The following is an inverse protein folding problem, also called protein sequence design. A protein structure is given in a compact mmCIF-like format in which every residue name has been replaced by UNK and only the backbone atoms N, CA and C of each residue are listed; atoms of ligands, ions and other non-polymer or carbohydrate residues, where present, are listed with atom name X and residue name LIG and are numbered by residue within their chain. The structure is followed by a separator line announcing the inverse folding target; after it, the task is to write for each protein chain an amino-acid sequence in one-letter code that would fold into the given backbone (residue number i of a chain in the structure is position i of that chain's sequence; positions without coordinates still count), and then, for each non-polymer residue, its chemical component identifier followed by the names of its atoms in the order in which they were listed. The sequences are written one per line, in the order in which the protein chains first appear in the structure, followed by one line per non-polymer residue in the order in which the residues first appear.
data_IF_871190797656
#
_entry.id   IF_871190797656
#
_cell.length_a   1.000
_cell.length_b   1.000
_cell.length_c   1.000
_cell.angle_alpha   90.00
_cell.angle_beta   90.00
_cell.angle_gamma   90.00
#
_symmetry.space_group_name_H-M   'P 1'
#
loop_
_entity.id
_entity.type
_entity.pdbx_description
1 polymer ?
#
# COMPACT_ATOMS: atom_id res chain seq x y z
N UNK A 1 9.16 -16.05 9.87
CA UNK A 1 8.87 -14.77 8.22
C UNK A 1 8.58 -14.05 9.00
N UNK A 2 9.68 -13.12 9.01
CA UNK A 2 9.34 -11.41 9.36
C UNK A 2 8.52 -10.78 8.33
N UNK A 3 7.54 -9.91 9.38
CA UNK A 3 6.12 -9.22 8.73
C UNK A 3 6.96 -7.53 8.80
N UNK A 4 6.69 -6.80 8.19
CA UNK A 4 7.40 -5.30 7.74
C UNK A 4 5.66 -4.64 7.54
N UNK A 5 5.46 -3.33 8.35
CA UNK A 5 4.31 -2.67 8.19
C UNK A 5 4.52 -2.42 6.85
N UNK A 6 3.49 -1.69 6.48
CA UNK A 6 2.68 -1.05 5.41
C UNK A 6 1.62 0.19 5.79
N UNK A 7 2.08 1.05 5.34
CA UNK A 7 0.90 2.34 6.00
C UNK A 7 0.25 2.65 4.81
N UNK A 8 -0.88 3.38 4.31
CA UNK A 8 -1.06 3.72 3.36
C UNK A 8 -2.91 4.76 3.63
N UNK A 9 -2.61 5.61 2.83
CA UNK A 9 -3.66 6.47 3.05
C UNK A 9 -4.45 6.57 2.24
N UNK A 10 -5.59 6.29 1.95
CA UNK A 10 -6.85 5.90 1.10
C UNK A 10 -7.00 7.40 0.22
N UNK A 11 -7.64 7.86 1.57
CA UNK A 11 -7.98 9.53 1.18
C UNK A 11 -7.07 10.21 0.26
N UNK A 12 -6.07 10.08 0.19
CA UNK A 12 -4.97 11.16 -0.15
C UNK A 12 -4.65 10.28 -1.92
N UNK A 13 -5.19 9.18 -2.43
CA UNK A 13 -4.91 8.32 -3.42
C UNK A 13 -5.73 9.12 -4.79
N UNK A 14 -4.93 9.05 -5.96
CA UNK A 14 -5.02 9.58 -7.07
C UNK A 14 -5.51 8.76 -8.29
N UNK A 15 -5.13 7.72 -7.70
CA UNK A 15 -5.95 6.27 -8.65
C UNK A 15 -4.79 5.89 -9.70
N UNK A 16 -3.62 6.14 -9.38
CA UNK A 16 -2.46 6.05 -10.85
C UNK A 16 -2.42 4.22 -10.27
N UNK A 17 -2.83 3.42 -10.06
CA UNK A 17 -2.90 2.20 -10.07
C UNK A 17 -1.31 1.49 -9.92
N UNK A 18 -0.17 2.13 -10.07
CA UNK A 18 1.03 1.71 -10.05
C UNK A 18 1.33 0.86 -8.72
N UNK A 19 1.12 1.06 -7.24
CA UNK A 19 1.44 -0.07 -6.52
C UNK A 19 0.51 -1.15 -6.32
N UNK A 20 -0.47 -1.43 -7.24
CA UNK A 20 -1.04 -2.18 -7.57
C UNK A 20 -1.00 -3.21 -8.62
N UNK A 21 -0.23 -2.63 -9.76
CA UNK A 21 0.81 -3.28 -10.60
C UNK A 21 2.00 -3.36 -10.08
N UNK A 22 2.59 -3.35 -9.04
CA UNK A 22 3.85 -3.38 -8.65
C UNK A 22 3.96 -4.65 -7.51
N UNK A 23 2.88 -4.23 -6.55
CA UNK A 23 2.58 -5.48 -5.48
C UNK A 23 1.01 -5.56 -5.93
N UNK A 24 0.65 -6.82 -6.39
CA UNK A 24 -0.81 -7.01 -6.61
C UNK A 24 -1.22 -7.77 -5.32
N UNK A 25 -0.11 -8.36 -4.87
CA UNK A 25 -0.14 -9.65 -3.24
C UNK A 25 -0.66 -8.05 -2.00
N UNK A 26 -0.57 -7.06 -2.02
CA UNK A 26 -0.62 -6.19 -1.38
C UNK A 26 -1.74 -5.12 -1.32
N UNK A 27 -1.86 -4.34 -2.61
CA UNK A 27 -2.83 -3.60 -2.97
C UNK A 27 -4.01 -4.23 -4.50
N UNK A 28 -5.13 -3.24 -4.34
CA UNK A 28 -5.49 -3.36 -5.24
C UNK A 28 -6.42 -2.32 -5.30
N UNK A 29 -7.10 -2.18 -6.44
CA UNK A 29 -7.87 -0.78 -6.82
C UNK A 29 -9.33 -1.10 -6.53
N UNK A 30 -9.76 -0.22 -5.83
CA UNK A 30 -11.24 -0.52 -5.39
C UNK A 30 -12.63 0.10 -6.60
N UNK A 31 -13.60 0.38 -6.56
CA UNK A 31 -14.71 0.95 -7.26
C UNK A 31 -14.60 2.21 -7.41
N UNK A 32 -14.21 2.81 -6.51
CA UNK A 32 -13.44 4.56 -6.60
C UNK A 32 -12.71 5.09 -7.32
N UNK A 33 -11.87 3.73 -7.83
CA UNK A 33 -10.43 4.38 -8.83
C UNK A 33 -9.37 4.11 -7.93
N UNK A 34 -8.92 4.45 -6.32
CA UNK A 34 -8.39 3.93 -5.48
C UNK A 34 -7.70 3.14 -5.40
N UNK A 35 -6.70 3.17 -4.81
CA UNK A 35 -5.70 1.63 -4.32
C UNK A 35 -6.21 1.96 -3.29
N UNK A 36 -6.41 0.59 -2.04
CA UNK A 36 -6.41 -0.08 -1.19
C UNK A 36 -5.68 -1.27 -0.29
N UNK A 37 -5.29 -1.09 0.67
CA UNK A 37 -4.69 -2.54 0.83
C UNK A 37 -5.50 -3.68 1.05
N UNK A 38 -5.43 -4.98 0.55
CA UNK A 38 -5.85 -6.09 0.72
C UNK A 38 -5.91 -6.53 1.98
N UNK A 39 -5.47 -6.70 2.53
CA UNK A 39 -5.13 -6.88 4.29
C UNK A 39 -4.92 -5.65 4.83
N UNK A 40 -5.91 -5.12 5.77
CA UNK A 40 -5.98 -4.30 6.59
C UNK A 40 -5.76 -4.77 7.86
N UNK A 41 -5.11 -4.35 8.76
CA UNK A 41 -4.71 -5.14 10.28
C UNK A 41 -5.07 -4.02 11.30
N UNK A 42 -5.17 -2.68 11.23
CA UNK A 42 -5.39 -1.55 11.96
C UNK A 42 -6.13 -0.48 10.78
N UNK A 43 -6.88 0.41 11.24
CA UNK A 43 -7.18 1.60 10.54
C UNK A 43 -6.99 2.44 12.09
N UNK A 44 -7.06 4.26 11.74
CA UNK A 44 -6.48 5.23 12.57
C UNK A 44 -6.71 6.32 11.54
N UNK A 45 -7.75 7.05 11.54
CA UNK A 45 -8.45 8.11 10.88
C UNK A 45 -8.08 7.77 9.58
N UNK A 46 -7.29 8.61 8.71
CA UNK A 46 -7.23 8.91 7.11
C UNK A 46 -5.60 7.45 6.88
N UNK A 47 -5.96 6.56 7.88
CA UNK A 47 -4.45 5.47 7.71
C UNK A 47 -4.83 4.67 7.86
N UNK A 48 -4.87 3.69 6.69
CA UNK A 48 -4.41 2.21 6.84
C UNK A 48 -3.64 1.64 6.99
N UNK A 49 -3.53 0.73 8.02
CA UNK A 49 -2.16 -0.41 8.03
C UNK A 49 -2.34 -1.87 7.97
N UNK A 50 -1.43 -2.01 7.08
CA UNK A 50 -1.30 -3.82 6.68
C UNK A 50 0.33 -4.35 7.08
N UNK A 51 0.29 -5.51 6.98
CA UNK A 51 1.28 -6.62 7.32
C UNK A 51 1.64 -6.81 5.91
N UNK A 52 3.22 -6.77 5.14
CA UNK A 52 3.64 -7.65 4.38
C UNK A 52 4.98 -8.44 4.78
N UNK A 53 5.30 -9.18 3.47
CA UNK A 53 6.31 -10.37 3.92
C UNK A 53 7.66 -9.39 3.88
N UNK A 54 8.86 -9.46 4.18
CA UNK A 54 10.16 -8.60 4.46
C UNK A 54 10.82 -9.41 3.14
N UNK A 55 10.35 -10.74 2.44
CA UNK A 55 11.20 -11.02 1.57
C UNK A 55 10.26 -9.94 0.05
N UNK A 56 9.27 -9.73 0.52
CA UNK A 56 8.59 -9.00 -0.87
C UNK A 56 8.56 -7.18 -0.41
N UNK A 57 9.55 -6.85 0.39
CA UNK A 57 10.11 -5.77 0.68
C UNK A 57 10.85 -4.59 -0.29
N UNK A 58 11.68 -5.61 -1.42
CA UNK A 58 11.93 -4.48 -2.91
C UNK A 58 10.72 -4.44 -3.58
N UNK A 59 9.75 -5.13 -3.76
CA UNK A 59 8.57 -4.76 -4.34
C UNK A 59 7.51 -3.26 -3.99
N UNK A 60 7.58 -3.86 -2.58
CA UNK A 60 6.79 -3.15 -1.49
C UNK A 60 7.66 -1.46 -1.45
N UNK A 61 9.10 -1.01 -1.81
CA UNK A 61 9.81 0.09 -1.79
C UNK A 61 9.44 0.49 -2.93
N UNK A 62 9.49 -0.24 -4.30
CA UNK A 62 9.40 0.40 -5.38
C UNK A 62 7.75 0.82 -5.38
N UNK A 63 6.83 -0.02 -5.01
CA UNK A 63 5.26 0.89 -4.76
C UNK A 63 5.00 2.18 -3.80
N UNK A 64 6.26 2.18 -2.82
CA UNK A 64 6.29 3.22 -2.17
C UNK A 64 6.76 4.47 -3.19
N UNK A 65 8.20 4.05 -3.67
CA UNK A 65 8.91 5.01 -4.53
C UNK A 65 8.25 5.46 -5.68
N UNK A 66 7.38 5.08 -5.85
CA UNK A 66 6.45 5.15 -7.23
C UNK A 66 5.52 5.75 -6.99
N UNK A 67 4.91 6.12 -5.78
CA UNK A 67 3.78 7.11 -5.55
C UNK A 67 3.68 8.45 -5.53
N UNK A 68 2.77 8.83 -6.69
CA UNK A 68 3.12 10.60 -7.08
C UNK A 68 2.62 11.34 -6.01
N UNK A 69 2.39 11.03 -5.03
CA UNK A 69 1.42 11.52 -4.06
C UNK A 69 2.10 11.13 -2.49
N UNK A 70 2.89 10.34 -2.27
CA UNK A 70 3.72 9.79 -1.75
C UNK A 70 3.11 9.23 -0.27
N UNK A 71 1.96 8.58 -0.65
CA UNK A 71 0.58 8.00 0.45
C UNK A 71 1.35 6.61 1.06
N UNK A 72 1.76 5.74 0.67
CA UNK A 72 2.71 4.37 1.02
C UNK A 72 3.69 4.59 2.25
N UNK A 73 4.01 4.72 2.90
CA UNK A 73 5.32 3.84 3.61
C UNK A 73 5.26 2.49 4.19
N UNK A 74 6.49 1.67 4.14
CA UNK A 74 6.82 0.55 3.96
C UNK A 74 8.07 1.01 5.61
N UNK A 75 7.54 0.27 6.62
CA UNK A 75 8.38 0.32 7.69
C UNK A 75 9.69 -1.28 7.87
#
# INVERSE_FOLDING_TARGET
MKLIPISHKKPECIGCALCAETAPNYFEMDEGGEAKLIRVVREQGKFQFGEGFDDDRAVLKMAEEGCPVDIIKIG
#
